data_IF_978835545751
#
_entry.id   IF_978835545751
#
_cell.length_a   1.000
_cell.length_b   1.000
_cell.length_c   1.000
_cell.angle_alpha   90.00
_cell.angle_beta   90.00
_cell.angle_gamma   90.00
#
_symmetry.space_group_name_H-M   'P 1'
#
loop_
_entity.id
_entity.type
_entity.pdbx_description
1 polymer ?
#
# COMPACT_ATOMS: atom_id res chain seq x y z
N UNK A 1 -9.79 1.20 -3.26
CA UNK A 1 -10.09 0.16 -3.93
C UNK A 1 -8.78 -0.75 -3.62
N UNK A 2 -7.61 -0.81 -4.05
CA UNK A 2 -6.23 -1.45 -4.46
C UNK A 2 -6.02 -1.75 -2.94
N UNK A 3 -6.11 -0.79 -1.91
CA UNK A 3 -5.83 -1.44 -0.53
C UNK A 3 -6.53 -1.88 -0.11
N UNK A 4 -7.73 -1.96 0.23
CA UNK A 4 -9.06 -2.84 1.00
C UNK A 4 -8.90 -4.12 0.53
N UNK A 5 -8.58 -4.25 -1.14
CA UNK A 5 -8.64 -5.52 -2.01
C UNK A 5 -7.24 -6.72 -1.27
N UNK A 6 -6.08 -5.81 -1.31
CA UNK A 6 -5.35 -6.75 -0.93
C UNK A 6 -4.76 -6.93 0.50
N UNK A 7 -5.67 -5.79 1.24
CA UNK A 7 -5.75 -6.24 2.66
C UNK A 7 -6.51 -7.41 3.32
N UNK A 8 -7.81 -7.52 2.51
CA UNK A 8 -8.94 -8.80 2.32
C UNK A 8 -8.41 -9.98 2.01
N UNK A 9 -7.38 -10.07 1.09
CA UNK A 9 -6.18 -10.96 0.93
C UNK A 9 -5.57 -11.42 1.88
N UNK A 10 -4.80 -10.23 2.14
CA UNK A 10 -3.99 -10.97 3.55
C UNK A 10 -4.49 -11.13 4.58
N UNK A 11 -5.45 -10.75 4.52
CA UNK A 11 -6.67 -11.12 5.95
C UNK A 11 -7.03 -12.58 5.67
N UNK A 12 -7.55 -13.26 4.97
CA UNK A 12 -8.03 -14.61 4.33
C UNK A 12 -6.22 -15.41 3.63
N UNK A 13 -5.50 -15.04 3.94
CA UNK A 13 -4.53 -15.69 4.39
C UNK A 13 -3.77 -16.02 5.38
N UNK A 14 -3.91 -14.79 6.66
CA UNK A 14 -3.84 -15.30 7.60
C UNK A 14 -4.80 -16.05 8.35
N UNK A 15 -6.05 -15.92 8.06
CA UNK A 15 -7.12 -16.64 8.68
C UNK A 15 -6.99 -18.21 7.90
N UNK A 16 -6.57 -18.44 6.83
CA UNK A 16 -6.12 -19.86 6.49
C UNK A 16 -4.79 -20.42 7.60
N UNK A 17 -3.49 -19.48 7.32
CA UNK A 17 -2.51 -20.23 8.49
C UNK A 17 -2.41 -20.00 9.76
N UNK A 18 -3.42 -19.18 10.28
CA UNK A 18 -3.22 -19.61 11.71
C UNK A 18 -4.96 -19.79 12.48
N UNK A 19 -5.71 -19.86 11.33
CA UNK A 19 -7.38 -19.96 12.11
C UNK A 19 -7.96 -18.86 12.48
N UNK A 20 -7.14 -17.46 12.75
CA UNK A 20 -7.66 -16.41 13.49
C UNK A 20 -7.69 -15.01 12.52
N UNK A 21 -8.96 -14.67 12.96
CA UNK A 21 -9.56 -13.26 11.77
C UNK A 21 -8.79 -12.18 11.96
N UNK A 22 -8.32 -11.22 11.37
CA UNK A 22 -7.90 -9.86 11.74
C UNK A 22 -8.75 -8.91 11.02
N UNK A 23 -8.46 -7.61 11.18
CA UNK A 23 -9.33 -6.44 10.26
C UNK A 23 -7.71 -5.50 10.15
N UNK A 24 -7.60 -5.39 9.10
CA UNK A 24 -5.70 -4.56 8.90
C UNK A 24 -6.60 -3.11 8.56
N UNK A 25 -5.79 -2.39 9.01
CA UNK A 25 -6.07 -0.61 8.73
C UNK A 25 -5.33 -0.08 7.42
N UNK A 26 -6.92 -0.17 6.45
CA UNK A 26 -6.20 0.44 5.23
C UNK A 26 -5.69 1.99 5.32
N UNK A 27 -5.62 2.47 6.22
CA UNK A 27 -5.23 3.90 6.23
C UNK A 27 -4.12 4.06 6.56
N UNK A 28 -3.71 3.27 7.40
CA UNK A 28 -2.21 3.09 7.85
C UNK A 28 -1.07 2.91 6.42
N UNK A 29 -1.46 1.89 5.35
CA UNK A 29 -0.74 1.70 4.39
C UNK A 29 -0.88 2.75 3.52
N UNK A 30 -1.89 3.38 3.11
CA UNK A 30 -2.15 4.72 2.50
C UNK A 30 -1.50 5.64 2.99
N UNK A 31 -1.65 6.07 4.26
CA UNK A 31 -0.44 7.38 5.07
C UNK A 31 0.81 6.43 4.43
N UNK A 32 1.69 5.56 4.55
CA UNK A 32 3.26 5.28 4.29
C UNK A 32 3.21 5.46 2.54
N UNK A 33 2.58 4.91 1.99
CA UNK A 33 2.46 4.94 0.59
C UNK A 33 2.49 5.57 0.05
N UNK A 34 1.62 7.20 0.30
CA UNK A 34 1.61 7.85 -0.37
C UNK A 34 2.67 9.03 0.00
N UNK A 35 3.21 9.04 0.87
CA UNK A 35 4.66 9.62 1.76
C UNK A 35 5.82 9.33 0.74
N UNK A 36 5.41 7.46 0.53
CA UNK A 36 6.68 7.41 -0.50
C UNK A 36 6.39 7.57 -1.78
N UNK A 37 5.14 7.80 -2.31
CA UNK A 37 4.73 8.08 -3.58
C UNK A 37 5.19 10.03 -3.95
N UNK A 38 5.17 10.45 -2.90
CA UNK A 38 5.43 11.45 -3.30
C UNK A 38 6.66 12.30 -3.00
N UNK A 39 7.48 11.43 -2.22
CA UNK A 39 9.31 11.43 -2.20
C UNK A 39 9.68 10.96 -3.69
N UNK A 40 9.05 9.75 -4.23
CA UNK A 40 9.13 9.14 -5.88
C UNK A 40 9.03 10.23 -6.88
N UNK A 41 7.94 10.97 -6.65
CA UNK A 41 7.28 11.90 -7.80
C UNK A 41 8.42 13.30 -7.93
N UNK A 42 9.32 13.55 -6.33
CA UNK A 42 9.89 15.03 -6.08
C UNK A 42 10.85 14.50 -6.54
N UNK A 43 11.41 12.97 -6.40
CA UNK A 43 12.84 12.79 -7.36
C UNK A 43 13.56 12.66 -8.83
N UNK A 44 11.86 12.13 -8.74
CA UNK A 44 11.75 12.75 -10.44
C UNK A 44 11.15 14.28 -10.92
N UNK A 45 11.56 14.99 -9.81
CA UNK A 45 11.24 16.44 -10.54
C UNK A 45 9.96 16.19 -11.37
N UNK A 46 8.78 15.76 -10.76
CA UNK A 46 7.36 15.64 -11.33
C UNK A 46 7.33 14.60 -12.62
N UNK A 47 7.88 13.83 -13.17
CA UNK A 47 8.17 13.08 -14.43
C UNK A 47 7.14 11.85 -14.02
N UNK A 48 6.73 11.45 -12.40
CA UNK A 48 5.76 10.26 -12.35
C UNK A 48 4.86 10.88 -11.89
N UNK A 49 3.91 10.43 -11.96
CA UNK A 49 2.04 10.73 -11.49
C UNK A 49 2.23 9.99 -10.31
N UNK A 50 1.74 11.20 -9.66
CA UNK A 50 1.23 11.43 -8.08
C UNK A 50 -0.54 11.05 -8.08
N UNK A 51 -0.95 9.61 -8.02
CA UNK A 51 -2.55 9.89 -8.10
C UNK A 51 -2.91 8.82 -6.98
N UNK A 52 -4.13 8.71 -6.92
CA UNK A 52 -4.76 7.75 -5.67
C UNK A 52 -5.05 6.37 -6.18
N UNK A 53 -4.69 6.32 -7.53
CA UNK A 53 -4.51 4.67 -7.70
C UNK A 53 -3.16 4.03 -7.29
N UNK A 54 -3.14 2.87 -6.95
CA UNK A 54 -1.89 1.75 -5.87
C UNK A 54 -2.21 0.33 -6.62
N UNK A 55 -1.48 -0.25 -6.63
CA UNK A 55 -1.14 -1.55 -6.70
C UNK A 55 -1.12 -2.46 -5.59
N UNK A 56 -1.11 -3.89 -5.72
CA UNK A 56 -1.43 -4.98 -4.55
C UNK A 56 0.25 -4.62 -4.09
N UNK A 57 1.32 -4.36 -5.02
CA UNK A 57 2.53 -4.55 -4.28
C UNK A 57 2.81 -2.64 -3.54
N UNK A 58 2.36 -1.95 -3.37
CA UNK A 58 2.30 -1.04 -2.53
C UNK A 58 1.61 -1.12 -1.20
N UNK A 59 0.68 -2.42 -1.01
CA UNK A 59 0.13 -2.93 0.31
C UNK A 59 1.47 -3.72 0.92
N UNK A 60 2.03 -4.87 0.21
CA UNK A 60 2.95 -5.78 0.48
C UNK A 60 4.29 -5.08 0.61
N UNK A 61 4.55 -3.75 0.10
CA UNK A 61 5.92 -3.52 0.41
C UNK A 61 6.20 -2.02 1.49
N UNK A 62 4.15 -1.92 1.92
CA UNK A 62 4.47 -1.05 2.85
C UNK A 62 4.17 -2.35 4.38
N UNK A 63 3.93 -3.06 4.20
CA UNK A 63 3.82 -4.27 5.19
C UNK A 63 5.04 -4.61 5.73
N UNK A 64 6.30 -5.09 4.23
CA UNK A 64 7.59 -5.36 4.81
C UNK A 64 8.43 -3.91 5.01
N UNK A 65 8.08 -2.85 5.21
CA UNK A 65 8.82 -1.99 5.52
C UNK A 65 8.62 -1.09 6.29
N UNK A 66 7.25 -1.50 6.59
CA UNK A 66 6.95 0.05 7.86
C UNK A 66 5.73 -0.95 8.94
N UNK A 67 5.11 -2.31 8.60
CA UNK A 67 4.69 -2.94 9.42
C UNK A 67 3.07 -3.10 8.82
N UNK A 68 2.88 -3.39 9.80
CA UNK A 68 0.78 -3.42 9.76
C UNK A 68 0.04 -2.93 11.43
N UNK A 69 -0.84 -2.28 11.31
CA UNK A 69 -1.64 -2.53 12.84
C UNK A 69 -3.22 -2.65 12.51
N UNK A 70 -3.65 -3.31 13.62
CA UNK A 70 -5.38 -3.77 13.52
C UNK A 70 -5.84 -2.45 13.16
N UNK A 71 -7.42 -2.82 13.29
CA UNK A 71 -8.32 -1.87 12.83
C UNK A 71 -8.51 -1.44 14.55
N UNK A 72 -9.20 -0.15 14.30
CA UNK A 72 -9.43 0.21 15.80
C UNK A 72 -7.89 1.20 16.62
N UNK A 73 -6.84 0.78 16.42
CA UNK A 73 -5.77 1.15 16.89
C UNK A 73 -5.14 2.52 16.38
N UNK A 74 -5.69 3.12 15.31
CA UNK A 74 -5.00 4.22 14.89
C UNK A 74 -6.23 5.22 14.34
N UNK A 75 -6.62 6.38 14.64
CA UNK A 75 -7.80 7.03 14.69
C UNK A 75 -7.94 7.37 13.21
N UNK A 76 -9.60 7.88 13.11
CA UNK A 76 -10.01 7.77 11.83
C UNK A 76 -10.42 9.34 11.97
N UNK A 77 -10.29 10.39 11.34
CA UNK A 77 -10.49 11.72 11.22
C UNK A 77 -12.16 11.53 10.47
N UNK A 78 -13.00 12.00 11.19
CA UNK A 78 -14.09 12.43 10.68
C UNK A 78 -14.32 12.92 9.67
N UNK A 79 -15.49 12.57 8.22
CA UNK A 79 -15.50 13.22 6.89
C UNK A 79 -16.17 14.16 7.22
N UNK A 80 -16.38 15.49 6.23
CA UNK A 80 -16.77 16.30 6.01
C UNK A 80 -18.88 16.41 6.64
N UNK A 81 -19.29 15.23 6.79
CA UNK A 81 -20.78 14.45 6.34
C UNK A 81 -20.84 14.23 7.86
N UNK A 82 -19.92 13.79 8.82
CA UNK A 82 -20.33 13.53 10.35
C UNK A 82 -20.08 11.75 10.60
N UNK A 83 -20.23 10.95 9.26
CA UNK A 83 -19.85 9.86 9.01
C UNK A 83 -18.45 9.50 9.54
N UNK A 84 -17.89 7.97 9.48
CA UNK A 84 -17.03 7.27 9.05
C UNK A 84 -15.83 7.32 8.14
N UNK A 85 -16.36 7.87 6.80
CA UNK A 85 -15.95 7.46 5.34
C UNK A 85 -15.01 8.90 5.10
N UNK A 86 -13.83 8.64 4.38
CA UNK A 86 -12.93 10.24 4.55
C UNK A 86 -13.67 10.77 2.80
N UNK A 87 -12.93 11.59 2.83
CA UNK A 87 -13.73 12.60 1.74
C UNK A 87 -12.15 12.68 1.07
N UNK A 88 -11.79 11.76 0.13
CA UNK A 88 -10.94 11.47 -1.06
C UNK A 88 -10.85 12.57 -2.03
N UNK A 89 -12.47 13.02 -2.47
CA UNK A 89 -11.77 14.87 -3.56
C UNK A 89 -11.22 15.45 -2.56
N UNK A 90 -11.46 16.02 -1.60
CA UNK A 90 -10.86 17.01 -1.02
C UNK A 90 -9.23 16.54 -0.22
N UNK A 91 -9.12 15.27 -0.08
CA UNK A 91 -7.89 14.92 0.69
C UNK A 91 -6.73 15.09 -0.84
N UNK A 92 -7.62 14.78 -1.65
CA UNK A 92 -6.65 14.40 -2.92
C UNK A 92 -6.42 16.08 -3.76
N UNK A 93 -7.19 17.00 -3.51
CA UNK A 93 -7.33 18.35 -3.84
C UNK A 93 -6.43 19.28 -3.40
N UNK A 94 -6.34 18.79 -2.09
CA UNK A 94 -4.89 19.23 -1.53
C UNK A 94 -3.59 18.23 -1.81
N UNK A 95 -3.18 17.35 -1.87
CA UNK A 95 -2.38 16.52 -1.70
C UNK A 95 -1.54 16.90 -2.67
N UNK A 96 -2.28 16.82 -4.19
CA UNK A 96 -1.52 16.62 -5.24
C UNK A 96 -1.07 17.99 -5.77
N UNK A 97 -1.69 19.01 -5.56
CA UNK A 97 -1.17 20.50 -5.85
C UNK A 97 0.31 19.96 -4.58
N UNK A 98 -0.25 20.21 -3.73
CA UNK A 98 0.94 20.04 -2.90
C UNK A 98 2.19 19.73 -3.56
N UNK A 99 1.90 18.20 -3.44
CA UNK A 99 3.26 17.33 -4.02
C UNK A 99 3.99 18.09 -5.34
N UNK A 100 3.18 18.47 -6.65
CA UNK A 100 3.53 18.98 -7.56
C UNK A 100 3.92 20.18 -7.25
N UNK A 101 3.81 21.01 -6.69
CA UNK A 101 4.45 22.39 -6.50
C UNK A 101 5.91 22.12 -6.02
N UNK A 102 5.85 21.15 -4.73
CA UNK A 102 7.38 21.14 -4.50
C UNK A 102 8.66 19.91 -5.69
N UNK A 103 7.34 19.29 -6.38
CA UNK A 103 8.64 18.40 -7.57
C UNK A 103 8.85 19.95 -8.69
N UNK A 104 8.60 21.01 -8.70
CA UNK A 104 9.17 22.03 -9.45
C UNK A 104 10.06 22.99 -8.79
N UNK A 105 10.24 22.81 -7.40
CA UNK A 105 11.45 23.70 -7.01
C UNK A 105 12.87 23.21 -6.98
N UNK A 106 13.41 23.78 -7.18
CA UNK A 106 14.97 23.92 -7.31
C UNK A 106 15.19 22.74 -6.51
N UNK A 107 15.67 21.39 -7.17
CA UNK A 107 16.76 20.63 -5.68
C UNK A 107 17.54 21.19 -4.63
N UNK A 108 18.21 22.26 -5.19
CA UNK A 108 19.20 22.85 -4.01
C UNK A 108 18.69 24.25 -3.77
N UNK A 109 17.36 23.90 -3.73
CA UNK A 109 16.55 25.01 -2.86
C UNK A 109 15.60 24.27 -1.66
N UNK A 110 15.36 22.69 -2.03
CA UNK A 110 14.32 22.14 -1.12
C UNK A 110 15.36 21.81 -0.11
N UNK A 111 13.82 22.30 1.14
CA UNK A 111 14.56 21.59 2.38
C UNK A 111 13.61 20.25 2.71
N UNK A 112 13.65 19.78 4.04
CA UNK A 112 12.98 18.62 3.90
C UNK A 112 11.80 18.88 4.93
N UNK A 113 11.68 19.78 5.28
CA UNK A 113 10.45 20.40 5.75
C UNK A 113 8.98 20.14 5.16
N UNK A 114 8.68 20.21 3.71
CA UNK A 114 8.35 19.61 3.35
C UNK A 114 7.62 18.11 3.29
N UNK A 115 8.36 17.49 3.63
CA UNK A 115 7.73 15.58 4.04
C UNK A 115 7.22 16.47 5.50
N UNK A 116 7.50 17.29 6.33
CA UNK A 116 6.80 17.64 7.66
C UNK A 116 5.21 18.07 7.11
N UNK A 117 5.43 18.66 6.39
CA UNK A 117 3.92 19.65 5.87
C UNK A 117 3.52 18.10 5.47
N UNK A 118 3.43 17.46 4.15
CA UNK A 118 2.33 16.72 3.81
C UNK A 118 2.51 15.42 4.90
N UNK A 119 3.31 15.19 5.83
CA UNK A 119 3.04 13.99 6.62
C UNK A 119 1.80 14.65 8.02
N UNK A 120 1.68 16.07 8.13
CA UNK A 120 0.66 16.97 8.59
C UNK A 120 -0.67 16.76 7.87
N UNK A 121 -1.04 16.94 6.16
CA UNK A 121 -1.67 16.46 5.62
C UNK A 121 -2.33 15.30 5.14
N UNK A 122 -1.30 13.61 5.58
CA UNK A 122 -1.19 12.58 5.61
C UNK A 122 -2.67 12.52 6.81
N UNK A 123 -1.47 12.87 8.24
CA UNK A 123 -2.70 12.65 9.28
C UNK A 123 -3.47 13.21 9.31
N UNK A 124 -3.76 14.54 9.10
CA UNK A 124 -5.12 15.35 9.32
C UNK A 124 -6.22 14.40 8.79
N UNK A 125 -6.15 13.87 7.19
CA UNK A 125 -7.42 12.79 6.41
C UNK A 125 -7.05 11.84 6.72
N UNK A 126 -5.14 11.10 7.09
CA UNK A 126 -5.87 9.25 7.08
C UNK A 126 -5.76 9.40 8.46
N UNK A 127 -5.39 9.96 9.27
CA UNK A 127 -5.09 9.31 10.52
C UNK A 127 -3.51 9.34 10.96
N UNK A 128 -3.15 9.56 12.37
CA UNK A 128 -1.61 9.62 12.66
C UNK A 128 -0.92 8.06 12.73
N UNK A 129 -0.26 7.82 12.29
CA UNK A 129 0.49 6.54 12.63
C UNK A 129 1.15 5.84 13.74
N UNK A 130 0.99 4.91 14.70
CA UNK A 130 1.31 4.84 15.90
C UNK A 130 2.52 4.52 16.30
N UNK A 131 3.36 4.52 16.30
CA UNK A 131 4.75 3.82 16.51
C UNK A 131 4.78 2.94 17.53
N UNK A 132 3.61 2.95 18.69
CA UNK A 132 3.19 1.89 19.20
C UNK A 132 1.78 1.44 19.81
N UNK A 133 1.58 0.49 19.37
CA UNK A 133 -0.08 0.45 20.26
C UNK A 133 -0.69 -1.02 20.64
N UNK A 134 -1.23 -1.18 21.60
CA UNK A 134 -2.25 -2.07 22.60
C UNK A 134 -2.68 -2.68 21.61
N UNK A 135 -3.21 -4.12 21.83
CA UNK A 135 -4.27 -4.75 20.94
C UNK A 135 -4.15 -6.43 21.76
N UNK A 136 -5.59 -6.54 22.33
CA UNK A 136 -5.48 -7.66 23.19
C UNK A 136 -4.46 -8.09 24.26
N UNK A 137 -4.65 -6.81 24.83
CA UNK A 137 -4.07 -6.73 25.99
C UNK A 137 -2.10 -7.12 26.02
N UNK A 138 -1.98 -6.90 24.72
CA UNK A 138 0.27 -6.92 24.51
C UNK A 138 0.32 -5.71 23.56
N UNK A 139 1.12 -5.53 23.79
CA UNK A 139 1.80 -3.91 23.00
C UNK A 139 2.77 -4.38 22.03
N UNK A 140 2.60 -3.53 21.18
CA UNK A 140 3.33 -3.91 19.90
C UNK A 140 3.89 -2.82 19.05
N UNK A 141 4.53 -2.88 18.49
CA UNK A 141 4.99 -1.85 16.77
C UNK A 141 4.07 -2.27 16.15
N UNK A 142 4.02 -1.58 14.80
CA UNK A 142 3.57 -1.95 13.47
C UNK A 142 4.04 -3.70 12.58
N UNK A 143 5.26 -3.01 12.85
CA UNK A 143 6.71 -4.10 12.49
C UNK A 143 6.65 -5.64 13.42
N UNK A 144 6.25 -5.19 15.25
CA UNK A 144 5.92 -6.88 15.67
C UNK A 144 4.64 -7.27 15.55
N UNK A 145 3.64 -6.54 15.16
CA UNK A 145 2.30 -7.15 14.95
C UNK A 145 2.28 -7.68 13.48
N UNK A 146 3.10 -7.04 12.63
CA UNK A 146 3.19 -7.48 11.33
C UNK A 146 3.72 -9.49 10.99
N UNK A 147 4.91 -9.43 12.18
CA UNK A 147 5.87 -10.29 12.34
C UNK A 147 4.98 -11.57 13.15
N UNK A 148 4.09 -10.70 14.29
CA UNK A 148 3.13 -11.67 14.48
C UNK A 148 1.86 -12.60 13.97
N UNK A 149 1.39 -12.44 13.17
CA UNK A 149 0.47 -12.50 12.07
C UNK A 149 0.82 -13.95 11.08
N UNK A 150 1.78 -14.40 11.39
CA UNK A 150 1.80 -16.12 11.28
C UNK A 150 1.94 -15.87 9.45
N UNK A 151 2.07 -15.04 8.79
CA UNK A 151 2.25 -15.24 6.97
C UNK A 151 4.20 -15.01 7.09
N UNK A 152 4.27 -15.59 5.78
CA UNK A 152 5.95 -14.55 5.64
C UNK A 152 5.77 -13.76 4.06
N UNK A 153 5.90 -12.58 4.10
CA UNK A 153 5.82 -11.64 3.11
C UNK A 153 6.50 -12.22 1.87
N UNK A 154 7.60 -12.76 1.90
CA UNK A 154 8.24 -13.27 1.16
C UNK A 154 8.00 -14.00 0.10
N UNK A 155 6.62 -14.88 0.70
CA UNK A 155 5.94 -16.10 0.04
C UNK A 155 5.22 -15.47 -1.24
N UNK A 156 4.89 -14.65 -1.21
CA UNK A 156 3.84 -13.87 -2.38
C UNK A 156 4.55 -13.26 -3.24
N UNK A 157 4.61 -13.41 -4.37
CA UNK A 157 4.32 -13.21 -6.20
C UNK A 157 3.77 -12.31 -7.15
N UNK A 158 4.20 -11.63 -7.76
CA UNK A 158 3.13 -10.92 -8.90
C UNK A 158 3.30 -12.10 -9.97
N UNK A 159 2.13 -12.50 -10.61
CA UNK A 159 2.25 -13.03 -12.02
C UNK A 159 1.13 -12.08 -12.82
N UNK A 160 1.75 -12.27 -14.19
CA UNK A 160 1.36 -11.73 -15.43
C UNK A 160 1.36 -12.26 -16.41
N UNK A 161 0.58 -12.09 -17.20
CA UNK A 161 0.66 -12.61 -18.97
C UNK A 161 0.20 -11.40 -19.79
N UNK A 162 1.65 -10.93 -20.74
CA UNK A 162 1.92 -10.16 -21.24
C UNK A 162 2.13 -10.84 -22.85
N UNK A 163 2.27 -10.72 -23.85
CA UNK A 163 2.84 -11.22 -25.63
C UNK A 163 3.76 -10.44 -25.85
N UNK A 164 4.08 -8.99 -25.29
CA UNK A 164 5.15 -7.74 -25.68
C UNK A 164 6.83 -8.72 -24.68
N UNK A 165 6.50 -9.03 -23.84
CA UNK A 165 7.61 -9.96 -22.94
C UNK A 165 7.62 -10.80 -23.22
N UNK A 166 9.15 -11.72 -23.06
CA UNK A 166 9.33 -13.11 -23.15
C UNK A 166 8.52 -13.90 -21.58
N UNK A 167 7.51 -14.42 -22.01
CA UNK A 167 7.56 -15.63 -21.26
C UNK A 167 8.45 -15.85 -20.36
N UNK A 168 8.69 -16.38 -19.25
CA UNK A 168 8.89 -17.20 -17.90
C UNK A 168 10.56 -16.15 -17.71
N UNK A 169 10.06 -14.97 -17.96
CA UNK A 169 10.82 -13.56 -17.23
C UNK A 169 9.94 -13.06 -16.64
N UNK A 170 10.85 -12.26 -15.76
CA UNK A 170 10.28 -11.11 -14.82
C UNK A 170 10.67 -9.67 -15.31
N UNK A 171 9.42 -9.10 -15.33
CA UNK A 171 9.36 -7.74 -15.83
C UNK A 171 9.04 -6.83 -15.08
N UNK A 172 9.06 -5.37 -15.15
CA UNK A 172 8.34 -4.42 -14.29
C UNK A 172 7.71 -3.80 -15.18
N UNK A 173 5.72 -4.26 -14.90
CA UNK A 173 4.73 -4.10 -15.67
C UNK A 173 4.50 -2.44 -16.08
N UNK A 174 4.40 -1.92 -17.25
CA UNK A 174 4.87 -0.14 -17.90
C UNK A 174 3.36 0.18 -17.46
N UNK A 175 2.56 0.39 -16.16
CA UNK A 175 1.48 0.91 -15.87
C UNK A 175 1.73 2.11 -15.28
N UNK A 176 1.24 3.37 -15.04
CA UNK A 176 1.21 4.50 -14.30
C UNK A 176 1.78 4.38 -12.60
N UNK A 177 0.38 3.33 -12.32
CA UNK A 177 0.34 2.79 -11.11
C UNK A 177 1.63 1.84 -10.11
N UNK A 178 2.21 1.31 -11.13
CA UNK A 178 3.22 0.66 -10.97
C UNK A 178 5.05 1.31 -10.60
N UNK A 179 4.68 2.66 -10.10
CA UNK A 179 5.44 3.42 -9.67
C UNK A 179 6.57 3.01 -8.91
N UNK A 180 6.62 1.66 -8.41
CA UNK A 180 7.55 1.49 -7.37
C UNK A 180 8.65 0.13 -8.56
N UNK A 181 8.36 0.47 -9.68
CA UNK A 181 8.53 -0.88 -10.31
C UNK A 181 9.02 -2.27 -9.90
N UNK A 182 8.06 -2.78 -8.92
CA UNK A 182 8.05 -4.55 -8.83
C UNK A 182 8.30 -5.19 -10.04
N UNK A 183 9.09 -6.09 -9.73
CA UNK A 183 8.71 -7.61 -11.05
C UNK A 183 8.00 -8.14 -10.76
N UNK A 184 6.98 -8.12 -11.84
CA UNK A 184 5.96 -9.20 -12.28
C UNK A 184 6.50 -10.76 -13.13
N UNK A 185 6.16 -12.00 -12.64
CA UNK A 185 6.25 -12.94 -13.52
C UNK A 185 5.37 -13.28 -15.05
N UNK A 186 6.11 -13.30 -15.81
CA UNK A 186 5.59 -13.53 -17.17
C UNK A 186 5.10 -15.19 -17.36
N UNK A 187 3.76 -15.25 -17.70
CA UNK A 187 3.73 -16.48 -17.95
C UNK A 187 2.66 -16.62 -18.94
N UNK A 188 2.26 -17.75 -19.76
CA UNK A 188 1.46 -17.59 -21.27
C UNK A 188 -0.07 -18.00 -20.12
N UNK A 189 -1.19 -17.30 -20.96
CA UNK A 189 -2.59 -16.78 -20.53
C UNK A 189 -3.02 -18.24 -19.76
N UNK A 190 -3.31 -19.60 -20.41
CA UNK A 190 -3.46 -20.69 -20.12
C UNK A 190 -2.65 -21.24 -18.94
N UNK A 191 -1.38 -20.87 -18.72
CA UNK A 191 -0.40 -21.52 -17.20
C UNK A 191 -1.15 -20.31 -16.35
N UNK A 192 -1.24 -19.20 -16.58
CA UNK A 192 -1.83 -18.10 -15.19
C UNK A 192 -3.56 -18.67 -14.34
N UNK A 193 -4.34 -19.43 -15.68
CA UNK A 193 -5.70 -19.44 -15.16
C UNK A 193 -5.17 -20.77 -14.47
N UNK A 194 -4.07 -21.90 -15.35
CA UNK A 194 -3.94 -23.16 -14.32
C UNK A 194 -3.44 -22.67 -12.64
N UNK A 195 -2.53 -21.43 -12.47
CA UNK A 195 -1.71 -21.63 -11.24
C UNK A 195 -2.92 -20.28 -10.48
N UNK A 196 -4.01 -19.73 -11.05
CA UNK A 196 -5.20 -19.38 -10.06
C UNK A 196 -6.16 -20.32 -9.48
N UNK A 197 -6.57 -21.46 -10.72
CA UNK A 197 -7.43 -22.71 -10.39
C UNK A 197 -7.07 -23.55 -9.10
N UNK A 198 -5.58 -23.78 -9.21
CA UNK A 198 -4.88 -24.41 -8.55
C UNK A 198 -4.82 -23.60 -6.67
N UNK A 199 -5.10 -22.27 -6.90
CA UNK A 199 -4.34 -21.98 -5.54
C UNK A 199 -5.70 -21.97 -5.05
N UNK A 200 -7.13 -21.28 -5.81
CA UNK A 200 -8.44 -21.55 -5.45
C UNK A 200 -8.85 -23.29 -4.67
N UNK A 201 -8.03 -24.06 -5.30
CA UNK A 201 -8.49 -25.56 -5.03
C UNK A 201 -8.17 -26.10 -3.97
N UNK A 202 -6.63 -25.40 -3.53
CA UNK A 202 -6.01 -25.68 -2.56
C UNK A 202 -6.76 -24.26 -1.29
N UNK A 203 -7.71 -23.70 -1.43
CA UNK A 203 -8.12 -22.67 -0.01
C UNK A 203 -7.62 -21.49 -0.24
N UNK A 204 -6.77 -20.73 -0.98
CA UNK A 204 -5.81 -19.92 -1.25
C UNK A 204 -7.05 -19.03 -2.19
N UNK A 205 -6.58 -17.38 -1.76
CA UNK A 205 -7.37 -16.34 -2.56
C UNK A 205 -6.14 -15.68 -3.23
N UNK A 206 -6.47 -15.64 -4.29
CA UNK A 206 -5.75 -14.66 -5.68
C UNK A 206 -6.51 -13.29 -5.84
#
# INVERSE_FOLDING_TARGET
CWDYSTLSFFESEILKATGKTYTLRASFVANKTYMERAIQVVRFHGDCQFAQGGSAEDVLATMKTHGIVPEGTMPFPGSLYGDSLNNFNEFFGVLEPYVAAIAKIDAKKISNQWKVGLQGILDAYLGKCPEKFTYEGKQYSPKSFMASLGIDLNDYVSITSYTHHPFYTAFAVEVQDNWRFPLSYNVPMDEMMQIIDNAIEQGYTV
#
